data_IF_984768514981
#
_entry.id   IF_984768514981
#
_cell.length_a   1.000
_cell.length_b   1.000
_cell.length_c   1.000
_cell.angle_alpha   90.00
_cell.angle_beta   90.00
_cell.angle_gamma   90.00
#
_symmetry.space_group_name_H-M   'P 1'
#
loop_
_entity.id
_entity.type
_entity.pdbx_description
1 polymer ?
#
# COMPACT_ATOMS: atom_id res chain seq x y z
N UNK A 1 3.01 27.14 -10.20
CA UNK A 1 3.76 28.34 -9.66
C UNK A 1 4.14 27.98 -7.96
N UNK A 2 3.13 27.31 -7.38
CA UNK A 2 3.37 26.70 -6.03
C UNK A 2 4.19 26.05 -5.85
N UNK A 3 4.45 25.20 -6.44
CA UNK A 3 5.54 24.15 -6.60
C UNK A 3 7.29 24.88 -7.62
N UNK A 4 7.33 25.40 -7.95
CA UNK A 4 9.00 26.59 -8.32
C UNK A 4 10.03 26.72 -7.57
N UNK A 5 10.85 25.90 -7.68
CA UNK A 5 12.13 26.22 -7.07
C UNK A 5 11.96 24.99 -5.62
N UNK A 6 11.02 24.10 -5.75
CA UNK A 6 10.73 22.78 -4.68
C UNK A 6 11.45 21.77 -5.81
N UNK A 7 11.82 20.96 -4.85
CA UNK A 7 12.66 19.53 -5.00
C UNK A 7 11.27 18.36 -4.79
N UNK A 8 10.86 18.38 -3.95
CA UNK A 8 9.58 17.28 -3.78
C UNK A 8 8.48 18.09 -3.33
N UNK A 9 7.60 16.63 -3.46
CA UNK A 9 5.66 16.75 -3.58
C UNK A 9 5.49 15.87 -2.61
N UNK A 10 5.21 16.15 -1.28
CA UNK A 10 4.34 14.86 -0.97
C UNK A 10 2.80 15.47 -0.64
N UNK A 11 1.91 14.79 -1.71
CA UNK A 11 1.04 14.78 -1.26
C UNK A 11 0.25 13.56 -0.48
N UNK A 12 -0.45 14.23 0.56
CA UNK A 12 -1.07 13.53 1.42
C UNK A 12 -2.92 13.69 1.16
N UNK A 13 -3.37 14.48 -0.03
CA UNK A 13 -4.64 15.04 -0.15
C UNK A 13 -5.55 13.51 -1.07
N UNK A 14 -6.62 12.88 -0.14
CA UNK A 14 -6.97 12.20 -1.08
C UNK A 14 -8.50 12.73 -0.62
N UNK A 15 -9.37 11.54 -1.97
CA UNK A 15 -8.97 10.10 -2.74
C UNK A 15 -8.32 10.93 -3.68
N UNK A 16 -7.28 9.93 -4.31
CA UNK A 16 -5.81 11.02 -4.94
C UNK A 16 -6.39 10.16 -6.57
N UNK A 17 -7.37 9.60 -6.77
CA UNK A 17 -7.70 9.26 -8.26
C UNK A 17 -8.69 10.54 -8.69
N UNK A 18 -9.71 11.50 -7.74
CA UNK A 18 -10.52 12.10 -8.04
C UNK A 18 -9.23 13.61 -7.84
N UNK A 19 -8.26 13.81 -7.16
CA UNK A 19 -7.93 15.11 -6.51
C UNK A 19 -6.76 14.89 -7.04
N UNK A 20 -5.90 13.69 -7.43
CA UNK A 20 -4.32 13.46 -7.51
C UNK A 20 -3.73 14.37 -8.74
N UNK A 21 -4.61 13.87 -9.44
CA UNK A 21 -4.09 14.90 -11.51
C UNK A 21 -3.63 15.51 -11.42
N UNK A 22 -3.81 16.87 -11.34
CA UNK A 22 -3.43 18.21 -10.84
C UNK A 22 -2.34 18.52 -10.15
N UNK A 23 -1.81 17.95 -9.20
CA UNK A 23 -1.10 17.86 -7.94
C UNK A 23 0.49 16.93 -8.68
N UNK A 24 0.02 16.04 -9.60
CA UNK A 24 1.05 15.09 -10.40
C UNK A 24 1.96 15.67 -11.10
N UNK A 25 0.59 16.59 -12.16
CA UNK A 25 1.51 17.41 -13.12
C UNK A 25 2.13 18.70 -12.81
N UNK A 26 1.76 19.04 -12.02
CA UNK A 26 2.46 20.56 -11.15
C UNK A 26 3.30 20.45 -10.74
N UNK A 27 4.03 18.72 -10.04
CA UNK A 27 5.52 18.53 -9.85
C UNK A 27 6.42 17.85 -11.06
N UNK A 28 5.54 17.36 -11.85
CA UNK A 28 6.32 17.20 -13.24
C UNK A 28 6.81 18.47 -13.85
N UNK A 29 5.72 19.18 -13.69
CA UNK A 29 6.13 20.46 -15.06
C UNK A 29 7.36 21.28 -14.15
N UNK A 30 7.12 21.30 -12.34
CA UNK A 30 7.74 21.91 -11.48
C UNK A 30 9.60 21.55 -11.75
N UNK A 31 9.67 19.93 -12.23
CA UNK A 31 10.93 19.44 -11.59
C UNK A 31 10.63 18.80 -10.43
N UNK A 32 9.86 18.35 -10.03
CA UNK A 32 9.92 17.87 -8.51
C UNK A 32 9.58 16.29 -8.52
N UNK A 33 10.55 15.92 -7.23
CA UNK A 33 10.35 14.25 -6.80
C UNK A 33 9.14 14.11 -6.63
N UNK A 34 8.03 13.53 -6.65
CA UNK A 34 6.62 13.19 -6.19
C UNK A 34 6.50 11.63 -5.40
N UNK A 35 6.17 12.29 -4.49
CA UNK A 35 5.42 11.14 -3.52
C UNK A 35 3.77 11.25 -3.04
N UNK A 36 3.24 10.41 -2.60
CA UNK A 36 1.96 10.46 -2.26
C UNK A 36 1.41 9.29 -0.93
N UNK A 37 0.62 8.93 -0.17
CA UNK A 37 0.26 8.22 0.84
C UNK A 37 -1.34 7.44 0.15
N UNK A 38 -1.18 7.27 -0.90
CA UNK A 38 -2.27 6.55 -1.31
C UNK A 38 -1.95 4.83 -1.12
N UNK A 39 -3.51 4.70 -0.68
CA UNK A 39 -3.78 3.25 -0.85
C UNK A 39 -4.59 3.17 -2.35
N UNK A 40 -5.00 3.74 -3.25
CA UNK A 40 -5.46 3.82 -4.53
C UNK A 40 -4.90 2.81 -5.14
N UNK A 41 -5.06 1.40 -6.18
CA UNK A 41 -4.34 0.69 -6.70
C UNK A 41 -4.61 1.52 -8.40
N UNK A 42 -5.76 1.80 -8.67
CA UNK A 42 -6.17 2.56 -9.90
C UNK A 42 -5.82 3.89 -9.94
N UNK A 43 -5.45 4.36 -9.14
CA UNK A 43 -4.63 5.87 -8.80
C UNK A 43 -3.10 5.42 -9.26
N UNK A 44 -2.49 4.07 -8.70
CA UNK A 44 -1.32 3.19 -8.50
C UNK A 44 -0.96 3.43 -10.54
N UNK A 45 -2.04 2.34 -10.44
CA UNK A 45 -2.09 2.05 -12.39
C UNK A 45 -2.07 3.31 -13.74
N UNK A 46 -2.56 4.45 -13.12
CA UNK A 46 -2.53 5.41 -13.85
C UNK A 46 -1.45 6.44 -13.71
N UNK A 47 -0.87 6.41 -12.82
CA UNK A 47 -0.03 7.11 -12.75
C UNK A 47 1.72 6.14 -13.28
N UNK A 48 1.40 4.83 -13.03
CA UNK A 48 2.35 4.07 -13.79
C UNK A 48 2.60 4.30 -15.00
N UNK A 49 1.05 4.41 -15.63
CA UNK A 49 0.68 4.36 -17.48
C UNK A 49 1.01 5.55 -17.77
N UNK A 50 0.68 6.68 -17.54
CA UNK A 50 0.42 8.33 -17.90
C UNK A 50 1.73 9.13 -17.45
N UNK A 51 2.09 8.78 -16.64
CA UNK A 51 3.61 9.77 -16.14
C UNK A 51 4.64 8.85 -16.20
N UNK A 52 5.23 7.71 -15.85
CA UNK A 52 6.26 7.14 -15.29
C UNK A 52 7.41 7.14 -15.91
N UNK A 53 6.91 7.30 -17.77
CA UNK A 53 8.11 7.70 -18.58
C UNK A 53 8.51 9.12 -18.55
N UNK A 54 7.60 9.92 -18.26
CA UNK A 54 7.80 11.26 -18.05
C UNK A 54 8.54 11.73 -16.80
N UNK A 55 8.61 10.81 -15.69
CA UNK A 55 9.29 10.89 -14.32
C UNK A 55 10.50 10.47 -15.18
N UNK A 56 10.45 9.01 -15.45
CA UNK A 56 11.92 8.71 -15.79
C UNK A 56 12.88 9.32 -16.67
N UNK A 57 12.54 10.29 -17.66
CA UNK A 57 13.25 10.99 -18.39
C UNK A 57 13.78 12.26 -17.52
N UNK A 58 12.95 12.47 -16.97
CA UNK A 58 13.69 14.02 -16.32
C UNK A 58 14.23 13.41 -14.62
N UNK A 59 14.96 12.13 -14.79
CA UNK A 59 15.33 11.63 -13.52
C UNK A 59 14.63 11.80 -12.42
N UNK A 60 13.32 12.26 -12.28
CA UNK A 60 12.43 12.55 -11.39
C UNK A 60 11.54 11.30 -10.16
N UNK A 61 11.66 10.99 -9.08
CA UNK A 61 11.25 9.79 -8.53
C UNK A 61 9.28 10.28 -8.58
N UNK A 62 9.14 9.00 -9.02
CA UNK A 62 6.93 9.08 -9.11
C UNK A 62 6.91 8.03 -7.84
N UNK A 63 6.38 7.74 -6.63
CA UNK A 63 6.42 6.84 -5.63
C UNK A 63 5.02 7.30 -5.42
N UNK A 64 4.33 6.26 -5.74
CA UNK A 64 2.78 6.48 -5.22
C UNK A 64 3.15 5.41 -4.29
N UNK A 65 1.84 4.92 -2.91
CA UNK A 65 1.95 5.18 -1.72
C UNK A 65 2.97 4.63 -1.22
N UNK A 66 3.48 6.09 -0.87
CA UNK A 66 4.67 5.69 0.44
C UNK A 66 4.22 6.14 1.97
N UNK A 67 3.38 5.14 2.23
CA UNK A 67 2.91 5.19 3.22
C UNK A 67 2.54 3.95 4.00
N UNK A 68 2.23 3.45 5.15
CA UNK A 68 2.00 2.07 5.91
C UNK A 68 1.70 0.76 4.91
N UNK A 69 0.46 1.25 4.09
CA UNK A 69 -0.15 0.83 2.96
C UNK A 69 0.42 1.47 1.78
N UNK A 70 1.53 0.90 0.92
CA UNK A 70 2.10 -0.86 0.46
C UNK A 70 3.33 -0.37 0.75
N UNK A 71 4.01 0.10 1.62
CA UNK A 71 5.26 0.57 2.03
C UNK A 71 6.41 -0.48 2.67
N UNK A 72 5.48 -0.73 3.85
CA UNK A 72 6.16 -2.04 4.68
C UNK A 72 5.76 -3.31 3.87
N UNK A 73 4.86 -3.79 3.41
CA UNK A 73 5.03 -4.94 2.44
C UNK A 73 6.15 -5.22 1.16
N UNK A 74 6.12 -3.96 0.50
CA UNK A 74 7.48 -3.85 -0.48
C UNK A 74 8.78 -3.71 -0.10
N UNK A 75 8.60 -2.98 1.46
CA UNK A 75 10.47 -3.55 2.64
C UNK A 75 10.69 -5.11 2.73
N UNK A 76 9.46 -5.89 3.24
CA UNK A 76 9.62 -7.23 3.11
C UNK A 76 9.55 -7.73 2.01
N UNK A 77 9.11 -7.09 1.35
CA UNK A 77 9.49 -8.26 -0.31
C UNK A 77 10.43 -7.79 -0.71
N UNK A 78 11.29 -6.49 -0.52
CA UNK A 78 12.42 -6.51 -1.09
C UNK A 78 13.67 -6.85 -0.31
N UNK A 79 13.46 -7.48 1.29
CA UNK A 79 14.50 -8.08 1.94
C UNK A 79 13.95 -9.33 1.64
N UNK A 80 12.97 -10.26 1.25
CA UNK A 80 12.98 -11.83 0.72
C UNK A 80 13.81 -11.67 -0.59
N UNK A 81 13.76 -10.84 -1.40
CA UNK A 81 14.31 -10.80 -2.63
C UNK A 81 15.69 -10.85 -2.69
N UNK A 82 16.30 -10.65 -1.43
CA UNK A 82 17.91 -10.21 -1.45
C UNK A 82 17.89 -12.13 -1.63
N UNK A 83 17.73 -13.18 -1.13
CA UNK A 83 18.00 -14.48 -1.67
C UNK A 83 17.43 -14.80 -2.95
N UNK A 84 18.53 -14.87 -3.81
CA UNK A 84 18.72 -15.70 -5.05
C UNK A 84 17.81 -16.54 -5.67
N UNK A 85 16.98 -16.43 -6.14
CA UNK A 85 16.17 -17.59 -7.04
C UNK A 85 14.59 -17.12 -6.45
N UNK A 86 14.42 -16.44 -5.12
CA UNK A 86 12.98 -16.07 -4.96
C UNK A 86 11.88 -15.84 -6.05
N UNK A 87 10.84 -15.70 -6.73
CA UNK A 87 10.25 -15.65 -7.44
C UNK A 87 8.58 -15.17 -7.32
N UNK A 88 8.21 -15.61 -6.14
CA UNK A 88 6.71 -15.82 -5.17
C UNK A 88 6.55 -15.39 -3.81
N UNK A 89 6.07 -13.89 -4.34
CA UNK A 89 5.52 -13.48 -2.58
C UNK A 89 4.04 -13.52 -2.42
N UNK A 90 3.81 -13.99 -0.98
CA UNK A 90 3.04 -14.13 -0.31
C UNK A 90 2.80 -13.24 0.87
N UNK A 91 2.12 -11.93 0.60
CA UNK A 91 1.79 -11.10 1.77
C UNK A 91 0.55 -10.97 2.75
N UNK A 92 0.81 -10.93 3.74
CA UNK A 92 -0.63 -10.71 4.49
C UNK A 92 -0.37 -9.28 5.21
N UNK A 93 -1.07 -8.28 5.74
CA UNK A 93 -1.38 -7.37 6.40
C UNK A 93 -2.06 -7.79 7.70
N UNK A 94 -2.02 -7.72 8.68
CA UNK A 94 -2.80 -7.75 9.80
C UNK A 94 -2.69 -6.72 10.95
N UNK A 95 -3.35 -6.24 11.61
CA UNK A 95 -3.40 -5.81 12.56
C UNK A 95 -4.85 -5.02 13.18
N UNK A 96 -4.96 -4.03 14.04
CA UNK A 96 -6.01 -2.95 14.68
C UNK A 96 -6.03 -1.83 14.29
N UNK A 97 -6.21 -0.93 13.97
CA UNK A 97 -6.24 0.43 14.06
C UNK A 97 -7.45 0.87 13.66
N UNK A 98 -7.88 2.01 14.30
CA UNK A 98 -9.10 2.99 14.09
C UNK A 98 -8.53 3.50 12.80
N UNK A 99 -9.46 3.59 11.54
CA UNK A 99 -9.48 4.66 10.25
C UNK A 99 -9.97 5.80 10.58
N UNK A 100 -9.12 6.75 9.77
CA UNK A 100 -9.48 8.31 9.58
C UNK A 100 -10.97 8.30 8.62
N UNK A 101 -11.48 9.18 8.79
CA UNK A 101 -13.17 9.34 7.80
C UNK A 101 -11.91 9.31 5.94
N UNK A 102 -11.26 10.19 5.75
CA UNK A 102 -10.77 9.87 4.65
C UNK A 102 -9.99 8.25 4.51
N UNK A 103 -9.60 7.57 5.42
CA UNK A 103 -9.45 6.10 5.04
C UNK A 103 -10.18 5.45 4.62
N UNK A 104 -11.43 5.73 5.45
CA UNK A 104 -12.57 4.85 5.11
C UNK A 104 -13.70 5.45 3.89
N UNK A 105 -13.20 6.57 3.72
CA UNK A 105 -14.18 6.56 2.29
C UNK A 105 -13.18 6.36 0.79
N UNK A 106 -11.68 6.34 1.35
CA UNK A 106 -11.03 5.85 0.10
C UNK A 106 -11.02 3.99 0.02
N UNK A 107 -11.18 3.96 0.83
CA UNK A 107 -10.91 1.94 1.40
C UNK A 107 -12.26 2.06 0.46
N UNK A 108 -13.42 2.21 0.76
CA UNK A 108 -15.01 1.94 0.24
C UNK A 108 -14.98 1.97 -1.26
N UNK A 109 -14.25 3.18 -1.85
CA UNK A 109 -14.45 3.46 -2.71
C UNK A 109 -13.50 2.63 -3.74
N UNK A 110 -12.04 2.29 -3.20
CA UNK A 110 -11.36 0.90 -3.69
C UNK A 110 -11.87 -0.09 -3.78
N UNK A 111 -12.87 -0.70 -3.07
CA UNK A 111 -13.42 -1.74 -3.15
C UNK A 111 -14.68 -1.96 -4.12
N UNK A 112 -15.22 -0.91 -5.03
CA UNK A 112 -15.82 -0.47 -5.96
C UNK A 112 -14.93 -0.82 -7.44
N UNK A 113 -13.64 -0.80 -7.49
CA UNK A 113 -12.98 -1.27 -8.35
C UNK A 113 -11.99 -2.46 -8.58
N UNK A 114 -11.71 -3.01 -9.65
CA UNK A 114 -10.65 -4.42 -9.66
C UNK A 114 -9.83 -3.94 -9.14
N UNK A 115 -9.76 -5.36 -7.87
CA UNK A 115 -8.33 -5.27 -7.07
C UNK A 115 -7.34 -6.59 -8.17
N UNK A 116 -5.94 -6.65 -7.71
CA UNK A 116 -5.25 -7.23 -8.97
C UNK A 116 -4.25 -8.20 -7.93
N UNK A 117 -3.55 -9.05 -8.28
CA UNK A 117 -2.42 -9.96 -8.37
C UNK A 117 -1.71 -10.40 -9.44
N UNK A 118 -0.30 -10.79 -8.76
CA UNK A 118 0.16 -11.00 -9.71
C UNK A 118 0.41 -12.45 -10.31
N UNK A 119 0.21 -13.14 -11.40
CA UNK A 119 0.20 -14.57 -11.38
C UNK A 119 0.94 -14.72 -12.91
N UNK A 120 1.92 -15.46 -12.63
CA UNK A 120 2.60 -16.02 -13.70
C UNK A 120 3.48 -14.39 -14.51
N UNK A 121 3.70 -13.67 -13.63
CA UNK A 121 4.11 -11.91 -14.75
C UNK A 121 3.28 -11.15 -15.25
N UNK A 122 2.00 -11.63 -14.91
CA UNK A 122 0.55 -11.12 -15.47
C UNK A 122 -0.39 -10.45 -14.16
N UNK A 123 -0.78 -9.23 -14.54
CA UNK A 123 -2.24 -8.71 -13.40
C UNK A 123 -3.02 -9.90 -13.79
N UNK A 124 -3.21 -10.48 -12.77
CA UNK A 124 -4.98 -10.98 -12.38
C UNK A 124 -5.65 -10.59 -11.46
N UNK A 125 -7.40 -10.42 -12.19
CA UNK A 125 -8.48 -9.77 -10.87
C UNK A 125 -8.72 -10.61 -9.99
N UNK A 126 -8.64 -10.31 -8.46
CA UNK A 126 -9.42 -10.67 -7.69
C UNK A 126 -11.02 -11.25 -7.91
N UNK A 127 -11.47 -12.59 -7.42
CA UNK A 127 -13.08 -12.49 -7.47
C UNK A 127 -13.49 -11.19 -6.30
N UNK A 128 -14.69 -10.81 -6.60
CA UNK A 128 -15.29 -9.46 -5.62
C UNK A 128 -15.72 -10.37 -4.27
N UNK A 129 -15.46 -9.22 -3.46
CA UNK A 129 -15.99 -9.78 -1.52
C UNK A 129 -15.57 -11.17 -1.51
N UNK A 130 -14.69 -11.61 -1.58
CA UNK A 130 -14.15 -13.14 -1.30
C UNK A 130 -13.23 -13.15 -0.84
N UNK A 131 -13.07 -13.88 0.67
CA UNK A 131 -12.40 -13.92 2.17
C UNK A 131 -11.73 -15.48 1.72
N UNK A 132 -10.59 -15.25 2.34
CA UNK A 132 -9.77 -16.68 2.04
C UNK A 132 -9.62 -16.83 3.58
N UNK A 133 -8.97 -18.20 4.06
CA UNK A 133 -9.10 -18.67 5.23
C UNK A 133 -7.25 -18.25 5.24
N UNK A 134 -6.17 -17.71 6.38
CA UNK A 134 -4.76 -17.63 6.11
C UNK A 134 -4.41 -17.69 7.93
N UNK A 135 -3.12 -18.08 7.97
CA UNK A 135 -2.67 -18.42 9.31
C UNK A 135 -1.41 -16.51 9.55
N UNK A 136 -1.04 -15.97 10.66
CA UNK A 136 -0.25 -15.11 10.68
C UNK A 136 0.61 -15.02 11.73
N UNK A 137 2.00 -14.94 12.09
CA UNK A 137 3.05 -15.21 12.68
C UNK A 137 2.36 -14.71 14.00
N UNK A 138 2.57 -15.33 15.00
CA UNK A 138 2.12 -15.38 16.54
C UNK A 138 0.60 -15.02 17.06
N UNK A 139 -0.46 -15.50 15.55
CA UNK A 139 -1.50 -15.85 16.22
C UNK A 139 -2.11 -16.95 15.65
N UNK A 140 -2.61 -17.72 16.99
CA UNK A 140 -2.74 -19.23 17.47
C UNK A 140 -4.33 -19.47 16.74
N UNK A 141 -4.89 -18.77 15.50
CA UNK A 141 -6.08 -19.17 15.04
C UNK A 141 -6.36 -18.71 13.55
N UNK A 142 -6.92 -19.45 12.82
CA UNK A 142 -7.20 -19.18 11.66
C UNK A 142 -7.76 -17.78 11.50
N UNK A 143 -7.66 -16.94 10.34
CA UNK A 143 -8.24 -15.40 10.37
C UNK A 143 -8.97 -15.58 8.88
N UNK A 144 -9.88 -14.77 8.89
CA UNK A 144 -10.37 -14.66 7.57
C UNK A 144 -9.76 -13.30 6.78
N UNK A 145 -8.97 -13.46 5.48
CA UNK A 145 -8.37 -12.17 5.14
C UNK A 145 -9.37 -12.06 3.54
N UNK A 146 -8.77 -10.96 2.97
CA UNK A 146 -9.19 -10.48 1.67
C UNK A 146 -7.99 -9.38 0.97
N UNK A 147 -7.93 -9.25 -0.44
CA UNK A 147 -7.79 -8.12 -0.99
C UNK A 147 -8.16 -6.75 -0.46
N UNK A 148 -7.35 -5.75 0.22
CA UNK A 148 -7.81 -5.35 1.02
C UNK A 148 -7.85 -3.95 0.14
N UNK A 149 -8.85 -3.56 -1.00
CA UNK A 149 -9.02 -2.56 -2.07
C UNK A 149 -8.01 -2.42 -2.99
N UNK A 150 -7.37 -3.78 -2.87
CA UNK A 150 -6.05 -4.21 -4.16
C UNK A 150 -4.75 -3.56 -2.86
N UNK A 151 -3.82 -4.19 -4.05
CA UNK A 151 -2.17 -3.67 -3.42
C UNK A 151 -1.56 -2.82 -4.42
N UNK A 152 -0.23 -2.04 -3.83
CA UNK A 152 1.13 -1.75 -4.79
C UNK A 152 1.86 -2.18 -4.95
N UNK A 153 2.21 -3.71 -4.17
CA UNK A 153 3.43 -4.62 -4.52
C UNK A 153 2.81 -5.12 -5.84
N UNK A 154 1.70 -5.66 -6.28
CA UNK A 154 1.58 -6.77 -7.91
C UNK A 154 1.66 -5.39 -8.88
N UNK A 155 1.41 -4.21 -8.18
CA UNK A 155 1.30 -2.92 -9.77
C UNK A 155 3.38 -3.04 -9.63
N UNK A 156 4.15 -2.61 -8.89
CA UNK A 156 5.25 -2.52 -8.76
C UNK A 156 6.16 -3.92 -9.19
N UNK A 157 5.52 -4.86 -9.07
CA UNK A 157 6.24 -6.26 -9.66
C UNK A 157 5.61 -6.45 -10.82
N UNK A 158 4.46 -5.80 -11.36
CA UNK A 158 4.24 -6.32 -13.02
C UNK A 158 5.65 -5.54 -13.38
N UNK A 159 6.18 -6.74 -14.42
CA UNK A 159 7.32 -6.67 -15.17
C UNK A 159 9.04 -6.65 -14.91
N UNK A 160 8.24 -7.25 -13.35
CA UNK A 160 9.63 -7.34 -12.75
C UNK A 160 10.61 -8.93 -13.54
N UNK A 161 12.05 -8.55 -13.61
CA UNK A 161 12.95 -9.81 -14.18
C UNK A 161 12.48 -10.68 -13.27
N UNK A 162 12.50 -11.14 -12.04
CA UNK A 162 12.34 -12.24 -11.55
C UNK A 162 11.18 -12.63 -10.90
N UNK A 163 10.25 -11.71 -10.22
CA UNK A 163 8.70 -11.85 -9.62
C UNK A 163 7.94 -12.17 -10.80
N UNK A 164 7.42 -13.59 -10.10
CA UNK A 164 6.02 -13.91 -11.24
C UNK A 164 5.11 -13.81 -10.24
N UNK A 165 5.22 -14.12 -8.95
CA UNK A 165 3.53 -14.21 -8.59
C UNK A 165 3.83 -13.31 -7.59
N UNK A 166 2.57 -12.03 -6.85
CA UNK A 166 2.86 -11.46 -5.84
C UNK A 166 1.14 -11.45 -5.22
N UNK A 167 0.91 -11.84 -4.39
CA UNK A 167 -0.18 -12.00 -3.57
C UNK A 167 -0.77 -11.00 -2.49
N UNK A 168 -1.40 -10.19 -2.07
CA UNK A 168 -1.50 -9.48 -0.98
C UNK A 168 -2.53 -9.28 -0.30
N UNK A 169 -2.72 -10.00 0.52
CA UNK A 169 -4.43 -10.22 1.67
C UNK A 169 -4.42 -9.11 2.73
N UNK A 170 -5.20 -8.59 3.81
CA UNK A 170 -5.57 -8.06 4.81
C UNK A 170 -6.66 -8.91 5.60
N UNK A 171 -6.05 -8.76 6.78
CA UNK A 171 -7.18 -9.46 8.08
C UNK A 171 -6.82 -8.13 9.25
N UNK A 172 -7.50 -8.21 9.83
CA UNK A 172 -7.80 -7.51 11.71
C UNK A 172 -8.06 -8.33 12.17
N UNK A 173 -7.51 -8.01 13.38
CA UNK A 173 -7.61 -8.93 14.51
C UNK A 173 -9.05 -8.72 15.03
N UNK A 174 -9.79 -7.73 14.80
CA UNK A 174 -11.25 -8.19 15.46
C UNK A 174 -11.93 -8.88 14.00
N UNK A 175 -11.79 -9.89 14.20
CA UNK A 175 -12.46 -10.65 13.06
C UNK A 175 -14.01 -10.26 12.71
N UNK A 176 -14.98 -10.02 14.02
CA UNK A 176 -16.26 -10.02 13.79
C UNK A 176 -16.37 -8.11 13.05
N UNK A 177 -15.60 -7.38 13.46
CA UNK A 177 -15.81 -6.00 12.60
C UNK A 177 -15.19 -6.26 11.02
N UNK A 178 -14.64 -7.15 10.71
CA UNK A 178 -13.70 -7.62 9.50
C UNK A 178 -15.02 -7.83 8.54
N UNK A 179 -15.87 -9.36 9.65
CA UNK A 179 -16.86 -9.88 8.96
C UNK A 179 -18.08 -9.35 8.27
N UNK A 180 -18.21 -8.14 9.05
CA UNK A 180 -18.97 -6.74 8.75
C UNK A 180 -18.60 -6.46 7.76
N UNK A 181 -17.30 -5.80 7.61
CA UNK A 181 -16.81 -5.20 6.45
C UNK A 181 -17.49 -6.16 4.97
N UNK A 182 -17.21 -7.20 5.07
CA UNK A 182 -17.20 -8.52 4.36
C UNK A 182 -18.88 -8.12 3.74
N UNK A 183 -19.93 -8.26 4.98
CA UNK A 183 -20.70 -8.18 4.23
C UNK A 183 -21.48 -7.03 3.80
N UNK A 184 -20.92 -5.96 4.24
CA UNK A 184 -21.24 -4.52 3.44
C UNK A 184 -20.90 -4.68 2.21
N UNK A 185 -19.77 -5.47 1.35
CA UNK A 185 -19.09 -5.00 0.40
C UNK A 185 -19.83 -6.20 -0.66
N UNK A 186 -20.26 -7.42 0.23
CA UNK A 186 -21.45 -8.49 -0.47
C UNK A 186 -22.79 -7.41 -0.62
N UNK A 187 -23.35 -6.87 0.02
CA UNK A 187 -24.64 -6.69 -0.43
C UNK A 187 -24.36 -5.43 -1.16
N UNK A 188 -22.96 -4.02 -0.99
CA UNK A 188 -22.87 -3.23 -2.62
C UNK A 188 -22.84 -3.99 -3.92
N UNK A 189 -22.13 -5.64 -3.85
CA UNK A 189 -21.69 -6.48 -5.27
C UNK A 189 -23.32 -6.44 -5.39
N UNK A 190 -24.37 -6.91 -4.78
CA UNK A 190 -25.65 -7.28 -5.31
C UNK A 190 -26.55 -6.19 -5.41
N UNK A 191 -26.23 -4.60 -4.72
CA UNK A 191 -27.22 -3.90 -4.86
C UNK A 191 -26.79 -2.51 -5.96
N UNK A 192 -25.31 -2.73 -6.03
CA UNK A 192 -24.94 -1.18 -6.60
C UNK A 192 -24.36 -1.30 -7.70
N UNK A 193 -23.63 -2.59 -7.76
CA UNK A 193 -22.48 -2.83 -8.73
C UNK A 193 -23.35 -2.38 -10.64
N UNK A 194 -24.18 -2.41 -10.53
CA UNK A 194 -25.06 -2.51 -11.83
C UNK A 194 -24.66 -0.64 -12.42
N UNK A 195 -24.58 -0.03 -10.98
CA UNK A 195 -24.58 1.18 -11.25
C UNK A 195 -23.79 1.71 -11.92
N UNK A 196 -23.48 3.41 -12.92
CA UNK A 196 -22.30 3.59 -13.70
C UNK A 196 -21.31 4.21 -11.99
N UNK A 197 -19.81 4.51 -12.91
CA UNK A 197 -19.17 4.89 -11.83
C UNK A 197 -19.41 5.82 -10.79
N UNK A 198 -20.19 6.90 -11.13
CA UNK A 198 -20.34 7.80 -10.34
C UNK A 198 -21.06 7.83 -9.26
N UNK A 199 -22.43 6.98 -9.62
CA UNK A 199 -23.50 6.45 -8.75
C UNK A 199 -22.83 5.45 -7.52
N UNK A 200 -22.08 4.70 -8.14
CA UNK A 200 -21.44 3.83 -7.40
C UNK A 200 -20.25 4.89 -6.20
N UNK A 201 -19.48 5.86 -6.72
CA UNK A 201 -18.89 6.38 -5.53
C UNK A 201 -19.81 7.19 -4.53
N UNK A 202 -21.08 7.86 -5.14
CA UNK A 202 -21.81 8.11 -4.39
C UNK A 202 -22.64 7.66 -3.32
N UNK A 203 -22.80 6.37 -3.50
CA UNK A 203 -23.03 5.05 -2.20
C UNK A 203 -21.78 4.95 -1.56
N UNK A 204 -20.69 4.68 -2.13
CA UNK A 204 -19.49 4.72 -1.24
C UNK A 204 -19.28 5.61 -0.46
N UNK A 205 -19.53 6.92 -0.81
CA UNK A 205 -19.22 7.97 -0.17
C UNK A 205 -20.54 8.32 1.42
N UNK A 206 -21.66 8.06 0.96
CA UNK A 206 -22.77 7.76 1.82
C UNK A 206 -22.53 7.04 2.91
N UNK A 207 -22.29 5.59 2.50
CA UNK A 207 -21.35 4.69 3.55
C UNK A 207 -20.73 5.28 4.37
N UNK A 208 -19.24 5.96 3.68
CA UNK A 208 -18.23 5.91 4.71
C UNK A 208 -18.68 7.00 5.59
N UNK A 209 -19.66 7.64 5.28
CA UNK A 209 -19.99 9.05 6.40
C UNK A 209 -20.81 8.50 7.40
N UNK A 210 -21.64 7.33 7.09
CA UNK A 210 -22.11 6.59 8.03
C UNK A 210 -21.36 6.00 9.10
N UNK A 211 -20.52 5.27 8.87
CA UNK A 211 -19.39 4.04 9.26
C UNK A 211 -18.29 4.96 10.05
N UNK A 212 -17.86 6.04 9.39
CA UNK A 212 -16.97 7.27 10.37
C UNK A 212 -16.75 8.27 10.34
N UNK A 213 -18.06 8.53 11.43
CA UNK A 213 -18.09 10.02 11.90
C UNK A 213 -17.25 11.03 12.46
N UNK A 214 -16.29 10.81 13.27
CA UNK A 214 -15.26 11.56 14.01
C UNK A 214 -13.86 10.91 13.68
N UNK A 215 -13.13 11.74 13.72
CA UNK A 215 -11.44 11.30 13.67
C UNK A 215 -10.76 10.45 14.65
N UNK A 216 -10.10 9.25 14.37
CA UNK A 216 -9.29 8.50 15.31
C UNK A 216 -8.91 9.30 16.33
N UNK A 217 -8.75 9.17 17.50
CA UNK A 217 -7.90 9.69 18.20
C UNK A 217 -6.41 9.38 18.15
N UNK A 218 -5.36 10.39 18.67
CA UNK A 218 -3.97 9.98 18.65
C UNK A 218 -3.54 8.47 18.94
N UNK A 219 -2.68 7.91 17.65
CA UNK A 219 -2.37 7.04 17.84
C UNK A 219 -1.49 6.70 19.00
N UNK A 220 -1.57 5.22 19.64
CA UNK A 220 -0.65 5.04 20.69
C UNK A 220 -0.23 3.46 20.90
N UNK A 221 1.52 2.92 20.77
CA UNK A 221 2.02 1.70 20.65
C UNK A 221 1.16 0.76 20.91
N UNK A 222 0.52 1.01 22.22
CA UNK A 222 -0.32 -0.51 23.00
C UNK A 222 -1.16 -0.76 22.30
N UNK A 223 -2.11 -0.25 21.58
CA UNK A 223 -3.11 -0.41 21.20
C UNK A 223 -3.12 -0.33 19.41
N UNK A 224 -2.81 0.25 18.80
CA UNK A 224 -2.86 0.68 17.28
C UNK A 224 -1.48 -0.51 16.85
N UNK A 225 -1.42 -1.53 16.87
CA UNK A 225 -0.45 -2.39 16.35
C UNK A 225 -0.64 -3.23 15.12
N UNK A 226 0.14 -3.37 13.80
CA UNK A 226 0.36 -4.09 12.74
C UNK A 226 1.29 -4.77 12.70
N UNK A 227 0.90 -5.79 12.18
CA UNK A 227 2.16 -6.41 11.27
C UNK A 227 1.69 -6.86 9.65
N UNK A 228 3.32 -7.10 9.44
CA UNK A 228 3.49 -7.21 7.98
C UNK A 228 3.89 -8.80 7.51
N UNK A 229 3.08 -9.40 7.06
CA UNK A 229 4.65 -10.99 7.03
C UNK A 229 4.71 -11.29 5.45
N UNK A 230 5.71 -11.65 4.87
CA UNK A 230 6.04 -11.96 2.77
C UNK A 230 6.24 -13.66 3.30
N UNK A 231 5.88 -14.49 2.76
CA UNK A 231 6.04 -15.12 3.01
C UNK A 231 6.64 -16.23 1.03
N UNK A 232 7.87 -16.02 1.08
CA UNK A 232 8.55 -15.59 -0.21
C UNK A 232 9.14 -17.07 -0.46
N UNK A 233 8.99 -17.81 -2.13
CA UNK A 233 9.20 -18.72 -2.32
C UNK A 233 9.98 -18.91 -4.04
N UNK A 234 10.86 -19.58 -4.02
CA UNK A 234 11.31 -19.72 -5.39
C UNK A 234 11.07 -21.46 -5.47
N UNK A 235 12.29 -22.29 -6.12
CA UNK A 235 11.99 -23.87 -6.40
C UNK A 235 12.58 -24.35 -5.74
N UNK A 236 13.62 -24.30 -4.68
CA UNK A 236 14.86 -24.28 -3.65
C UNK A 236 14.49 -23.64 -2.78
N UNK A 237 14.20 -22.29 -2.52
CA UNK A 237 14.30 -21.45 -1.42
C UNK A 237 12.78 -21.30 -0.97
N UNK A 238 13.18 -20.60 0.37
CA UNK A 238 11.83 -19.84 1.08
C UNK A 238 12.77 -19.22 2.16
N UNK A 239 11.90 -18.34 2.14
CA UNK A 239 12.51 -17.13 3.11
C UNK A 239 11.02 -16.41 3.82
N UNK A 240 10.98 -16.37 5.08
CA UNK A 240 10.11 -15.37 5.52
C UNK A 240 10.52 -14.28 6.50
N UNK A 241 10.10 -13.09 6.07
CA UNK A 241 9.94 -11.25 6.45
C UNK A 241 9.06 -11.26 7.62
N UNK A 242 9.17 -10.93 8.64
CA UNK A 242 8.05 -10.62 9.83
C UNK A 242 8.06 -9.04 9.69
N UNK A 243 6.98 -8.23 9.78
CA UNK A 243 7.20 -7.17 10.11
C UNK A 243 6.47 -6.83 11.04
N UNK A 244 6.79 -6.39 12.51
CA UNK A 244 5.96 -5.96 13.37
C UNK A 244 6.13 -4.57 14.18
N UNK A 245 4.70 -3.37 13.65
CA UNK A 245 4.61 -2.53 13.82
C UNK A 245 3.84 -1.75 14.94
N UNK A 246 3.71 -0.76 14.99
CA UNK A 246 2.96 0.03 16.04
C UNK A 246 2.28 1.42 14.92
N UNK A 247 1.01 2.29 15.31
CA UNK A 247 1.38 3.26 14.78
C UNK A 247 0.97 3.42 13.29
N UNK A 248 0.32 3.07 12.30
CA UNK A 248 0.28 2.99 11.00
C UNK A 248 0.23 4.17 10.04
N UNK A 249 -0.22 5.47 10.85
CA UNK A 249 -0.26 6.71 10.79
C UNK A 249 0.75 7.65 10.85
N UNK A 250 1.61 7.12 12.08
CA UNK A 250 3.05 7.89 12.75
C UNK A 250 3.76 7.26 11.29
N UNK A 251 3.66 5.69 11.04
CA UNK A 251 5.36 5.28 10.44
C UNK A 251 5.05 6.43 9.09
N UNK A 252 3.38 6.32 8.46
CA UNK A 252 3.36 7.08 7.37
C UNK A 252 3.66 8.29 7.02
N UNK A 253 3.92 9.16 8.05
CA UNK A 253 4.59 9.78 8.84
C UNK A 253 6.29 10.21 8.38
N UNK A 254 7.15 9.17 9.46
CA UNK A 254 7.95 8.83 8.87
C UNK A 254 8.57 8.85 7.51
N UNK A 255 7.62 7.52 6.33
CA UNK A 255 8.26 7.42 5.35
C UNK A 255 7.95 8.81 4.49
N UNK A 256 6.84 9.73 4.38
CA UNK A 256 7.29 11.02 4.24
C UNK A 256 8.56 11.65 4.63
N UNK A 257 8.53 11.55 5.86
CA UNK A 257 9.64 12.77 6.65
C UNK A 257 11.25 12.19 5.77
N UNK A 258 11.37 10.81 5.55
CA UNK A 258 12.64 10.05 4.83
C UNK A 258 13.03 10.62 3.28
N UNK A 259 11.41 10.18 2.77
CA UNK A 259 11.13 10.87 1.34
C UNK A 259 11.80 11.94 1.09
N UNK A 260 11.35 13.41 2.06
CA UNK A 260 11.48 14.47 1.83
C UNK A 260 13.37 15.00 1.97
N UNK A 261 14.11 14.33 2.98
CA UNK A 261 15.39 14.09 3.78
C UNK A 261 16.05 13.44 2.87
N UNK A 262 15.92 12.39 1.92
CA UNK A 262 16.63 11.74 0.67
C UNK A 262 16.67 12.41 -0.53
N UNK A 263 15.33 13.11 -0.91
CA UNK A 263 15.36 13.99 -1.70
C UNK A 263 16.61 14.95 -1.83
N UNK A 264 16.73 16.16 -0.66
CA UNK A 264 17.39 17.10 -0.31
C UNK A 264 18.46 16.62 0.25
N UNK A 265 19.16 15.62 0.47
CA UNK A 265 20.26 14.90 0.54
C UNK A 265 20.77 14.39 -0.75
N UNK A 266 19.81 14.23 -1.76
CA UNK A 266 20.54 13.23 -2.78
C UNK A 266 20.79 11.63 -3.15
N UNK A 267 20.04 11.41 -2.18
CA UNK A 267 20.31 9.61 -1.51
C UNK A 267 19.13 8.89 -2.02
N UNK A 268 18.95 9.17 -3.04
CA UNK A 268 17.69 8.16 -3.82
C UNK A 268 18.21 7.07 -4.33
N UNK A 269 18.36 5.70 -4.20
CA UNK A 269 18.04 4.91 -5.10
C UNK A 269 17.73 4.87 -5.80
N UNK A 270 17.05 5.05 -6.41
CA UNK A 270 16.47 4.73 -8.10
C UNK A 270 15.26 5.89 -7.99
N UNK A 271 15.20 6.17 -9.32
CA UNK A 271 14.29 7.56 -9.52
C UNK A 271 13.05 6.52 -10.71
N UNK A 272 12.16 7.54 -11.45
CA UNK A 272 11.03 7.07 -12.49
C UNK A 272 9.65 6.34 -11.42
N UNK A 273 9.24 5.23 -11.82
CA UNK A 273 7.67 4.66 -10.92
C UNK A 273 8.66 3.47 -10.05
N UNK A 274 8.15 3.84 -8.61
CA UNK A 274 8.39 2.76 -7.97
C UNK A 274 7.94 2.83 -6.66
N UNK A 275 8.14 1.67 -6.06
CA UNK A 275 8.18 1.85 -4.30
C UNK A 275 8.87 2.49 -3.51
N UNK A 276 8.79 2.90 -2.42
CA UNK A 276 9.24 3.91 -1.57
C UNK A 276 10.93 2.64 -1.30
N UNK A 277 10.20 1.68 -0.66
CA UNK A 277 11.05 0.40 -1.17
C UNK A 277 12.75 0.67 -1.67
N UNK A 278 11.80 0.70 -2.99
CA UNK A 278 12.79 0.63 -3.67
C UNK A 278 14.00 2.47 -4.19
N UNK A 279 12.99 2.81 -3.96
CA UNK A 279 13.25 4.51 -4.49
C UNK A 279 13.95 4.73 -3.34
N UNK A 280 13.94 5.21 -1.76
CA UNK A 280 14.22 5.01 -0.94
C UNK A 280 15.41 4.19 -0.53
N UNK A 281 15.52 3.12 -0.47
CA UNK A 281 15.72 2.07 -0.26
C UNK A 281 15.14 1.06 1.05
N UNK A 282 15.14 -0.09 1.33
CA UNK A 282 14.05 -0.85 1.65
C UNK A 282 14.86 -1.43 3.40
N UNK A 283 16.11 -1.16 3.29
CA UNK A 283 16.70 -1.61 4.55
C UNK A 283 16.69 -0.19 5.32
N UNK A 284 16.99 1.03 4.77
CA UNK A 284 17.08 2.04 5.10
C UNK A 284 15.46 2.69 5.91
N UNK A 285 14.80 2.81 5.42
CA UNK A 285 13.57 2.55 5.45
C UNK A 285 13.17 1.85 6.75
N UNK A 286 13.29 0.59 6.91
CA UNK A 286 13.13 -0.25 7.97
C UNK A 286 13.59 0.20 9.20
N UNK A 287 15.11 0.82 8.82
CA UNK A 287 16.01 1.61 10.04
C UNK A 287 15.36 2.49 10.68
N UNK A 288 14.89 3.33 10.05
CA UNK A 288 14.42 4.69 10.20
C UNK A 288 12.99 4.61 11.09
N UNK A 289 12.80 3.25 10.71
CA UNK A 289 10.84 3.17 11.27
C UNK A 289 11.46 2.41 12.61
N UNK A 290 12.77 1.80 12.42
CA UNK A 290 13.04 0.63 14.22
C UNK A 290 13.65 2.20 15.13
N UNK A 291 14.02 2.78 14.80
CA UNK A 291 15.42 4.02 15.09
C UNK A 291 14.06 4.85 15.84
N UNK A 292 13.08 5.04 15.07
CA UNK A 292 11.25 5.93 16.19
C UNK A 292 11.00 4.93 16.72
N UNK A 293 11.61 3.41 16.97
CA UNK A 293 10.65 2.83 17.97
C UNK A 293 9.12 2.25 17.28
N UNK A 294 8.91 2.54 15.84
CA UNK A 294 7.55 1.87 15.74
C UNK A 294 8.01 0.65 15.20
N UNK A 295 8.66 0.04 14.82
CA UNK A 295 8.73 -1.38 14.08
C UNK A 295 9.99 -2.35 14.42
N UNK A 296 9.66 -3.21 14.04
CA UNK A 296 10.84 -4.43 14.58
C UNK A 296 10.75 -5.23 13.50
N UNK A 297 11.86 -6.03 13.54
CA UNK A 297 11.75 -7.21 12.32
C UNK A 297 12.54 -9.02 12.69
N UNK A 298 12.01 -9.88 11.84
CA UNK A 298 12.48 -10.69 11.75
C UNK A 298 12.62 -11.46 10.15
N UNK A 299 13.80 -12.37 10.10
CA UNK A 299 14.38 -12.65 8.39
C UNK A 299 14.45 -14.05 8.82
N UNK A 300 13.65 -15.09 8.49
CA UNK A 300 13.98 -16.73 8.57
C UNK A 300 13.98 -17.25 7.23
N UNK A 301 15.38 -18.00 6.93
CA UNK A 301 15.24 -18.94 5.73
C UNK A 301 15.31 -20.17 5.89
N UNK A 302 14.39 -21.06 5.45
CA UNK A 302 13.91 -22.00 5.10
C UNK A 302 14.71 -23.29 3.97
#
# INVERSE_FOLDING_TARGET
ELFKGRQVVLNVVGPFMQLGRPVVQAALDAGCHYFDTTGETDWMLFLRDEYAAAFERRELALCPANSYMWTEGAIAAEIALETPGIDTLDLLYYGDAQISVASTMSFLRMCTKPMYYLKGGELAQWPWATTYDVTAPGVHRVLKAMPWGGAGEPVWYHGHERVRNCQVLFSLGNQDMFMTIVGMLQQFEKEHRHLDAAAQEQVTNAIGRQITQVEPPRETPEIHRAMVSCQARGNTQAVSVILRGSCAYSQTGVFAAEAAMRVLNRQLKAVGFGSGARILGARQLLAAQADEGYLSWEVQRH
#
